data_IF_265226978639
#
_entry.id   IF_265226978639
#
_cell.length_a   1.000
_cell.length_b   1.000
_cell.length_c   1.000
_cell.angle_alpha   90.00
_cell.angle_beta   90.00
_cell.angle_gamma   90.00
#
_symmetry.space_group_name_H-M   'P 1'
#
loop_
_entity.id
_entity.type
_entity.pdbx_description
1 polymer ?
#
# COMPACT_ATOMS: atom_id res chain seq x y z
N UNK A 1 -1.44 -23.96 -34.81
CA UNK A 1 -2.19 -22.83 -34.12
C UNK A 1 -1.06 -22.41 -32.51
N UNK A 2 -0.59 -21.32 -32.48
CA UNK A 2 -0.05 -21.45 -31.11
C UNK A 2 -1.57 -20.97 -29.98
N UNK A 3 -1.03 -21.89 -29.00
CA UNK A 3 -1.89 -21.91 -27.99
C UNK A 3 -2.27 -20.16 -27.20
N UNK A 4 -3.58 -19.82 -26.66
CA UNK A 4 -3.85 -19.02 -26.78
C UNK A 4 -3.52 -18.36 -25.29
N UNK A 5 -2.57 -17.51 -24.67
CA UNK A 5 -2.31 -17.28 -23.27
C UNK A 5 -3.18 -17.44 -22.37
N UNK A 6 -3.04 -18.52 -21.22
CA UNK A 6 -3.31 -19.09 -20.29
C UNK A 6 -4.14 -17.97 -19.39
N UNK A 7 -3.84 -16.74 -19.36
CA UNK A 7 -4.66 -15.68 -18.16
C UNK A 7 -6.15 -15.19 -18.84
N UNK A 8 -6.49 -15.96 -19.97
CA UNK A 8 -7.70 -15.44 -20.80
C UNK A 8 -8.71 -16.86 -19.47
N UNK A 9 -8.05 -17.64 -18.82
CA UNK A 9 -9.24 -18.55 -18.08
C UNK A 9 -9.68 -17.93 -16.86
N UNK A 10 -8.78 -17.29 -16.40
CA UNK A 10 -8.96 -16.90 -14.52
C UNK A 10 -9.90 -15.76 -14.55
N UNK A 11 -10.20 -15.29 -15.30
CA UNK A 11 -10.90 -13.56 -14.91
C UNK A 11 -12.98 -13.69 -14.96
N UNK A 12 -13.11 -14.75 -15.50
CA UNK A 12 -14.74 -14.90 -16.35
C UNK A 12 -15.58 -14.95 -15.03
N UNK A 13 -15.27 -15.12 -14.09
CA UNK A 13 -15.99 -14.63 -12.91
C UNK A 13 -16.09 -13.70 -11.75
N UNK A 14 -15.19 -12.54 -11.99
CA UNK A 14 -15.14 -11.39 -11.10
C UNK A 14 -15.88 -10.33 -11.17
N UNK A 15 -17.03 -10.16 -12.11
CA UNK A 15 -17.26 -9.31 -12.71
C UNK A 15 -18.66 -9.21 -13.01
N UNK A 16 -19.87 -10.76 -13.01
CA UNK A 16 -21.06 -10.64 -13.40
C UNK A 16 -21.86 -10.04 -12.18
N UNK A 17 -21.50 -9.13 -11.33
CA UNK A 17 -22.42 -8.62 -10.10
C UNK A 17 -22.27 -7.23 -9.90
N UNK A 18 -21.92 -6.03 -11.00
CA UNK A 18 -22.19 -5.05 -11.17
C UNK A 18 -23.07 -4.60 -12.24
N UNK A 19 -24.52 -3.97 -11.65
CA UNK A 19 -25.99 -3.41 -12.27
C UNK A 19 -25.92 -2.36 -11.82
N UNK A 20 -25.72 -0.97 -12.34
CA UNK A 20 -25.49 0.12 -11.71
C UNK A 20 -27.23 0.52 -11.08
N UNK A 21 -27.02 0.63 -9.73
CA UNK A 21 -27.92 1.78 -9.16
C UNK A 21 -28.14 2.17 -7.76
N UNK A 22 -26.97 3.16 -8.02
CA UNK A 22 -26.98 4.24 -6.72
C UNK A 22 -28.04 5.26 -7.08
N UNK A 23 -28.78 5.11 -6.05
CA UNK A 23 -30.25 6.01 -5.71
C UNK A 23 -29.07 7.06 -4.90
N UNK A 24 -29.42 8.21 -5.10
CA UNK A 24 -28.80 9.60 -4.60
C UNK A 24 -29.97 9.80 -3.66
N UNK A 25 -29.78 9.34 -2.44
CA UNK A 25 -30.98 10.19 -1.03
C UNK A 25 -30.02 11.65 -0.38
N UNK A 26 -30.89 12.62 -1.31
CA UNK A 26 -30.35 13.39 -0.43
C UNK A 26 -31.01 14.05 0.63
N UNK A 27 -29.93 14.31 1.78
CA UNK A 27 -30.51 14.73 3.12
C UNK A 27 -30.47 16.30 3.50
N UNK A 28 -31.90 16.55 3.30
CA UNK A 28 -31.77 17.97 4.05
C UNK A 28 -31.89 18.06 5.54
N UNK A 29 -30.89 18.76 5.94
CA UNK A 29 -30.45 19.69 7.02
C UNK A 29 -32.22 20.13 7.56
N UNK A 30 -31.98 20.14 8.63
CA UNK A 30 -33.25 20.76 9.16
C UNK A 30 -32.45 21.43 10.19
N UNK A 31 -32.32 22.47 10.76
CA UNK A 31 -32.34 23.67 12.21
C UNK A 31 -32.92 23.19 12.73
N UNK A 32 -32.51 23.48 13.87
CA UNK A 32 -32.50 23.64 15.54
C UNK A 32 -32.27 23.49 16.75
N UNK A 33 -32.31 24.61 17.00
CA UNK A 33 -31.46 26.26 17.46
C UNK A 33 -31.55 25.73 19.32
N UNK A 34 -30.69 26.16 20.28
CA UNK A 34 -30.29 25.84 21.36
C UNK A 34 -30.76 26.02 22.63
N UNK A 35 -30.27 25.70 23.62
CA UNK A 35 -31.45 25.43 24.70
C UNK A 35 -30.38 25.01 26.04
N UNK A 36 -29.90 26.21 26.94
CA UNK A 36 -28.98 26.73 28.31
C UNK A 36 -28.76 25.41 29.26
N UNK A 37 -27.50 25.58 29.24
CA UNK A 37 -27.14 25.68 30.89
C UNK A 37 -27.44 25.09 31.75
N UNK A 38 -26.67 24.52 32.61
CA UNK A 38 -26.89 24.37 34.21
C UNK A 38 -25.45 23.84 35.19
N UNK A 39 -24.75 25.05 35.45
CA UNK A 39 -23.80 24.73 36.12
C UNK A 39 -24.22 24.26 37.85
N UNK A 40 -22.88 22.91 37.81
CA UNK A 40 -23.07 23.01 39.77
C UNK A 40 -21.94 22.58 39.75
N UNK A 41 -21.56 23.22 40.78
CA UNK A 41 -20.15 23.23 41.19
C UNK A 41 -20.63 22.18 42.21
N UNK A 42 -19.00 21.06 42.68
CA UNK A 42 -19.18 20.24 43.56
C UNK A 42 -17.45 20.39 43.98
N UNK A 43 -17.24 20.39 44.81
CA UNK A 43 -16.16 20.57 45.52
C UNK A 43 -15.24 19.45 46.24
N UNK A 44 -13.54 19.85 45.96
CA UNK A 44 -12.80 19.04 46.34
C UNK A 44 -12.84 17.44 47.51
N UNK A 45 -11.80 16.31 47.21
CA UNK A 45 -10.88 16.19 48.09
C UNK A 45 -9.48 15.52 47.39
N UNK A 46 -8.59 16.43 48.15
CA UNK A 46 -7.32 16.34 47.64
C UNK A 46 -6.55 15.00 48.52
N UNK A 47 -5.73 13.88 48.27
CA UNK A 47 -4.89 12.94 48.75
C UNK A 47 -4.00 13.22 48.30
N UNK A 48 -2.92 13.47 49.24
CA UNK A 48 -1.60 13.56 49.03
C UNK A 48 -1.20 12.58 49.34
N UNK A 49 -0.55 11.48 48.47
CA UNK A 49 0.58 10.68 49.01
C UNK A 49 1.94 10.79 48.08
N UNK A 50 2.66 11.10 49.40
CA UNK A 50 4.10 11.29 48.25
C UNK A 50 4.53 9.74 48.37
N UNK A 51 4.82 9.45 47.33
CA UNK A 51 6.09 8.22 47.61
C UNK A 51 7.04 8.44 46.09
N UNK A 52 8.42 8.59 46.91
CA UNK A 52 9.60 9.17 46.54
C UNK A 52 10.56 8.31 44.95
N UNK A 53 10.44 9.27 44.01
CA UNK A 53 11.72 8.79 43.61
C UNK A 53 12.19 7.82 42.41
N UNK A 54 12.18 8.24 41.17
CA UNK A 54 12.65 7.46 40.07
C UNK A 54 12.87 8.52 38.85
N UNK A 55 14.12 8.89 38.88
CA UNK A 55 14.71 9.71 37.53
C UNK A 55 14.87 8.90 36.32
N UNK A 56 13.67 8.08 35.82
CA UNK A 56 13.81 7.57 34.30
C UNK A 56 12.92 8.37 33.51
N UNK A 57 13.44 9.07 32.68
CA UNK A 57 12.70 9.26 31.17
C UNK A 57 12.38 8.16 30.39
N UNK A 58 11.71 7.89 30.37
CA UNK A 58 10.89 6.68 29.83
C UNK A 58 10.66 7.66 28.30
N UNK A 59 11.27 7.94 27.39
CA UNK A 59 10.76 7.98 26.36
C UNK A 59 9.29 7.27 25.32
N UNK A 60 8.14 8.27 25.88
CA UNK A 60 6.92 7.49 26.00
C UNK A 60 6.38 6.94 24.60
N UNK A 61 7.01 6.01 23.94
CA UNK A 61 6.78 5.07 22.66
C UNK A 61 5.61 4.05 23.26
N UNK A 62 4.51 3.66 22.71
CA UNK A 62 3.69 3.23 22.62
C UNK A 62 4.39 1.84 23.46
N UNK A 63 3.67 1.21 24.10
CA UNK A 63 4.80 -0.03 24.63
C UNK A 63 3.90 -1.77 23.73
N UNK A 64 5.04 -2.04 23.04
CA UNK A 64 4.73 -3.34 22.59
C UNK A 64 3.87 -4.37 23.15
N UNK A 65 2.80 -4.99 22.67
CA UNK A 65 1.85 -5.72 23.00
C UNK A 65 2.37 -6.83 23.92
N UNK A 66 1.91 -7.36 25.17
CA UNK A 66 3.01 -8.53 25.79
C UNK A 66 2.23 -9.79 25.39
N UNK A 67 0.98 -9.97 25.39
CA UNK A 67 0.12 -11.09 25.27
C UNK A 67 -1.06 -10.89 24.77
N UNK A 68 -1.54 -11.90 23.98
CA UNK A 68 -3.23 -11.75 23.29
C UNK A 68 -4.25 -12.43 24.35
N UNK A 69 -5.17 -11.67 24.82
CA UNK A 69 -6.18 -12.04 25.33
C UNK A 69 -7.55 -12.49 24.85
N UNK A 70 -8.73 -12.44 25.20
CA UNK A 70 -9.87 -12.46 25.05
C UNK A 70 -10.13 -10.80 23.72
N UNK A 71 -10.62 -11.43 22.69
CA UNK A 71 -11.26 -10.29 22.19
C UNK A 71 -12.11 -9.12 22.72
N UNK A 72 -11.94 -7.89 22.69
CA UNK A 72 -12.45 -6.62 23.07
C UNK A 72 -13.94 -6.39 22.20
N UNK A 73 -14.57 -7.79 21.01
CA UNK A 73 -15.61 -8.19 20.60
C UNK A 73 -15.50 -7.37 19.56
N UNK A 74 -14.56 -6.03 18.67
CA UNK A 74 -14.54 -5.29 17.31
C UNK A 74 -13.03 -4.89 17.21
N UNK A 75 -13.15 -4.88 15.75
CA UNK A 75 -11.71 -4.11 15.12
C UNK A 75 -12.36 -3.19 14.19
N UNK A 76 -11.06 -2.29 14.01
CA UNK A 76 -11.36 -0.96 12.89
C UNK A 76 -10.22 -0.79 12.58
N UNK A 77 -10.50 -0.91 10.92
CA UNK A 77 -9.63 -1.52 10.37
C UNK A 77 -9.69 -0.28 9.60
N UNK A 78 -8.04 -0.17 8.76
CA UNK A 78 -7.97 0.76 7.83
C UNK A 78 -7.37 -0.33 6.57
N UNK A 79 -7.77 -0.44 5.43
CA UNK A 79 -7.79 -1.57 4.61
C UNK A 79 -7.45 -0.67 2.86
N UNK A 80 -6.72 -1.13 1.77
CA UNK A 80 -6.99 -1.29 0.43
C UNK A 80 -8.34 -2.07 0.58
N UNK A 81 -8.98 -1.39 -0.75
CA UNK A 81 -10.25 -2.29 -1.36
C UNK A 81 -9.46 -3.78 -1.77
N UNK A 82 -10.38 -4.72 -1.75
CA UNK A 82 -10.09 -6.32 -1.56
C UNK A 82 -9.51 -6.93 -0.77
N UNK A 83 -8.59 -6.12 0.71
CA UNK A 83 -8.11 -6.55 1.65
C UNK A 83 -8.63 -7.21 2.61
N UNK A 84 -10.23 -6.76 3.04
CA UNK A 84 -10.91 -6.84 3.93
C UNK A 84 -12.60 -7.03 3.52
N UNK A 85 -12.42 -8.72 2.64
CA UNK A 85 -13.85 -8.73 2.09
C UNK A 85 -14.64 -9.82 2.90
N UNK A 86 -16.23 -8.79 2.74
CA UNK A 86 -17.10 -9.79 3.73
C UNK A 86 -18.26 -11.09 2.95
N UNK A 87 -18.29 -10.71 1.55
CA UNK A 87 -18.71 -11.07 0.71
C UNK A 87 -19.96 -10.51 0.12
N UNK A 88 -19.93 -9.38 0.61
CA UNK A 88 -20.83 -7.90 0.11
C UNK A 88 -20.53 -7.76 -1.08
N UNK A 89 -19.47 -7.80 -2.00
CA UNK A 89 -18.94 -7.04 -3.38
C UNK A 89 -18.76 -8.36 -3.90
N UNK A 90 -18.49 -10.07 -3.26
CA UNK A 90 -18.37 -10.83 -4.17
C UNK A 90 -18.97 -12.37 -3.13
N UNK A 91 -19.88 -13.04 -3.05
CA UNK A 91 -19.99 -13.65 -2.31
C UNK A 91 -19.27 -14.65 -2.03
N UNK A 92 -18.06 -15.04 -2.76
CA UNK A 92 -17.22 -15.86 -2.99
C UNK A 92 -16.03 -15.55 -1.79
N UNK A 93 -15.57 -14.18 -1.86
CA UNK A 93 -14.38 -13.49 -1.34
C UNK A 93 -15.27 -12.91 -0.23
N UNK A 94 -14.67 -14.16 0.77
CA UNK A 94 -15.46 -13.83 2.47
C UNK A 94 -14.73 -14.27 3.49
N UNK A 95 -13.41 -13.54 4.20
CA UNK A 95 -12.85 -14.26 5.42
C UNK A 95 -12.61 -13.16 6.23
N UNK A 96 -14.12 -12.27 6.50
CA UNK A 96 -14.46 -11.45 7.25
C UNK A 96 -15.23 -12.13 7.96
N UNK A 97 -16.11 -12.78 7.49
CA UNK A 97 -17.21 -13.22 8.56
C UNK A 97 -16.53 -14.27 9.13
N UNK A 98 -16.03 -15.42 8.43
CA UNK A 98 -14.83 -16.31 9.39
C UNK A 98 -14.21 -16.45 10.83
N UNK A 99 -13.19 -15.17 9.90
CA UNK A 99 -12.46 -14.04 11.68
C UNK A 99 -13.91 -13.90 12.60
N UNK A 100 -14.99 -13.38 12.21
CA UNK A 100 -15.68 -12.93 13.49
C UNK A 100 -16.25 -13.92 14.21
N UNK A 101 -16.98 -15.23 13.63
CA UNK A 101 -17.35 -16.42 14.06
C UNK A 101 -16.25 -17.01 15.07
N UNK A 102 -15.14 -17.09 14.51
CA UNK A 102 -13.83 -17.81 14.96
C UNK A 102 -13.06 -16.91 16.72
N UNK A 103 -13.25 -15.73 16.06
CA UNK A 103 -12.62 -15.27 17.64
C UNK A 103 -13.66 -14.03 18.32
N UNK A 104 -14.71 -13.67 17.52
CA UNK A 104 -16.35 -13.05 18.51
C UNK A 104 -15.60 -11.39 18.07
N UNK A 105 -14.38 -10.89 17.38
CA UNK A 105 -14.04 -9.50 17.24
C UNK A 105 -14.97 -9.69 15.40
N UNK A 106 -15.75 -7.99 15.64
CA UNK A 106 -16.44 -7.70 14.58
C UNK A 106 -15.47 -6.51 14.09
N UNK A 107 -15.18 -7.24 12.42
CA UNK A 107 -14.86 -5.93 11.48
C UNK A 107 -15.27 -4.90 11.19
N UNK A 108 -14.72 -3.60 11.34
CA UNK A 108 -15.53 -2.67 10.93
C UNK A 108 -14.11 -1.92 9.74
N UNK A 109 -14.59 -2.00 8.87
CA UNK A 109 -13.33 -1.37 7.53
C UNK A 109 -13.76 -0.28 6.94
N UNK A 110 -12.62 0.85 7.11
CA UNK A 110 -12.87 2.02 6.30
C UNK A 110 -11.97 1.31 4.99
N UNK A 111 -12.12 1.73 3.68
CA UNK A 111 -11.35 1.69 2.52
C UNK A 111 -10.56 2.78 2.35
N UNK A 112 -9.35 3.14 2.15
CA UNK A 112 -8.66 3.96 1.49
C UNK A 112 -7.80 3.46 0.44
N UNK A 113 -7.71 4.76 -0.68
CA UNK A 113 -7.44 4.59 -1.60
C UNK A 113 -5.62 4.93 -2.10
N UNK A 114 -5.49 5.34 -1.08
CA UNK A 114 -3.87 6.23 -0.97
C UNK A 114 -2.80 5.54 0.45
N UNK A 115 -1.38 5.49 0.52
CA UNK A 115 -0.83 5.66 1.84
C UNK A 115 -1.03 6.93 2.90
N UNK A 116 -1.05 8.35 1.61
CA UNK A 116 -1.65 9.53 2.15
C UNK A 116 -3.11 9.26 3.12
N UNK A 117 -4.06 8.64 2.53
CA UNK A 117 -5.18 8.88 3.36
C UNK A 117 -4.92 8.18 4.33
N UNK A 118 -4.62 6.61 4.20
CA UNK A 118 -4.12 5.57 5.18
C UNK A 118 -3.18 6.72 6.54
N UNK A 119 -2.41 7.78 6.15
CA UNK A 119 -1.60 8.16 7.09
C UNK A 119 -2.69 9.16 8.23
N UNK A 120 -3.47 9.92 7.14
CA UNK A 120 -4.34 11.11 7.84
C UNK A 120 -5.30 10.46 8.78
N UNK A 121 -5.93 9.10 7.81
CA UNK A 121 -7.07 8.32 8.85
C UNK A 121 -6.68 8.12 10.07
N UNK A 122 -5.27 7.38 10.39
CA UNK A 122 -4.30 6.94 11.15
C UNK A 122 -4.32 8.03 12.66
N UNK A 123 -4.09 9.23 11.85
CA UNK A 123 -4.12 10.50 12.79
C UNK A 123 -5.06 10.99 14.10
N UNK A 124 -6.33 10.72 13.37
CA UNK A 124 -7.45 10.07 14.36
C UNK A 124 -7.71 9.27 15.32
N UNK A 125 -6.95 8.28 15.09
CA UNK A 125 -7.34 7.98 16.43
C UNK A 125 -7.86 6.94 16.75
N UNK A 126 -8.86 6.62 15.42
CA UNK A 126 -10.13 6.01 15.37
C UNK A 126 -10.20 4.03 15.33
N UNK A 127 -8.93 4.31 14.96
CA UNK A 127 -8.18 2.72 14.08
C UNK A 127 -7.89 2.06 15.18
N UNK A 128 -7.71 0.67 14.94
CA UNK A 128 -6.92 -0.38 16.01
C UNK A 128 -5.76 -0.72 14.91
N UNK A 129 -6.00 -0.40 13.30
CA UNK A 129 -5.23 -1.21 12.77
C UNK A 129 -4.97 -0.50 11.10
N UNK A 130 -4.09 -1.01 10.42
CA UNK A 130 -4.01 0.03 9.21
C UNK A 130 -2.80 -1.11 7.80
N UNK A 131 -3.83 -1.51 7.01
CA UNK A 131 -3.03 -2.25 6.11
C UNK A 131 -2.08 -0.85 4.95
N UNK A 132 -0.69 -0.45 5.65
CA UNK A 132 -0.19 0.57 4.43
C UNK A 132 0.74 0.05 4.01
N UNK A 133 1.44 0.45 2.53
CA UNK A 133 2.36 0.27 1.76
C UNK A 133 3.91 0.93 2.57
N UNK A 134 4.96 0.34 1.94
CA UNK A 134 6.19 1.10 2.97
C UNK A 134 6.73 2.37 2.94
N UNK A 135 5.90 3.38 1.81
CA UNK A 135 6.34 4.84 2.10
C UNK A 135 5.46 5.86 3.20
N UNK A 136 4.14 4.71 3.68
CA UNK A 136 3.65 5.19 4.96
C UNK A 136 4.31 4.97 6.12
N UNK A 137 5.43 4.01 6.43
CA UNK A 137 5.62 3.41 7.58
C UNK A 137 6.36 4.18 8.47
N UNK A 138 7.47 5.19 8.14
CA UNK A 138 8.14 5.83 8.71
C UNK A 138 7.72 6.89 9.34
N UNK A 139 6.39 7.79 8.41
CA UNK A 139 5.98 8.41 8.92
C UNK A 139 5.04 8.07 10.20
N UNK A 140 4.29 7.10 9.81
CA UNK A 140 3.66 6.47 11.11
C UNK A 140 3.91 6.60 12.03
N UNK A 141 5.08 5.45 12.18
CA UNK A 141 6.24 5.20 13.29
C UNK A 141 6.47 6.83 13.98
N UNK A 142 7.29 7.68 12.78
CA UNK A 142 7.86 8.86 13.74
C UNK A 142 6.74 9.99 14.50
N UNK A 143 5.42 9.87 13.75
CA UNK A 143 4.00 10.46 14.58
C UNK A 143 3.42 9.78 15.55
N UNK A 144 3.99 8.54 15.71
CA UNK A 144 3.90 7.87 16.99
C UNK A 144 2.44 7.10 16.46
N UNK A 145 1.70 7.29 15.50
CA UNK A 145 0.31 6.84 15.46
C UNK A 145 0.27 5.03 15.52
N UNK A 146 2.20 4.01 15.26
CA UNK A 146 1.45 3.14 15.29
C UNK A 146 2.33 2.81 15.98
N UNK A 147 2.16 1.26 17.09
CA UNK A 147 3.28 0.43 18.04
C UNK A 147 4.16 -0.38 17.32
N UNK A 148 5.63 -0.84 17.91
CA UNK A 148 5.97 -1.64 17.63
C UNK A 148 5.46 -3.44 17.95
N UNK A 149 5.34 -4.12 16.96
CA UNK A 149 4.30 -5.58 16.74
C UNK A 149 5.14 -6.92 17.43
N UNK A 150 4.87 -7.26 18.37
CA UNK A 150 5.47 -8.30 18.67
C UNK A 150 4.99 -9.54 17.93
N UNK A 151 6.06 -9.56 17.31
CA UNK A 151 5.79 -10.97 15.89
C UNK A 151 5.50 -12.56 16.45
N UNK A 152 5.77 -12.65 17.92
CA UNK A 152 5.70 -13.89 18.64
C UNK A 152 4.09 -13.79 19.15
N UNK A 153 3.34 -12.95 19.03
CA UNK A 153 2.08 -12.71 19.42
C UNK A 153 1.11 -13.11 17.66
N UNK A 154 2.07 -13.56 16.68
CA UNK A 154 1.58 -13.75 15.46
C UNK A 154 1.75 -14.71 14.83
N UNK A 155 1.68 -15.46 15.17
CA UNK A 155 2.57 -17.45 14.84
C UNK A 155 2.84 -17.57 13.09
N UNK A 156 1.57 -17.56 12.29
CA UNK A 156 1.77 -17.02 10.97
C UNK A 156 3.08 -16.27 10.34
N UNK A 157 3.63 -15.33 11.12
CA UNK A 157 4.49 -14.20 10.74
C UNK A 157 5.95 -15.40 10.35
N UNK A 158 5.88 -16.56 11.74
CA UNK A 158 7.09 -17.48 11.38
C UNK A 158 7.27 -18.15 9.29
N UNK A 159 5.58 -18.13 8.99
CA UNK A 159 5.85 -18.56 7.36
C UNK A 159 5.66 -17.49 6.72
N UNK A 160 6.23 -16.24 6.90
CA UNK A 160 6.44 -15.49 6.09
C UNK A 160 8.00 -15.48 5.24
N UNK A 161 8.11 -14.97 3.98
CA UNK A 161 9.30 -15.10 3.05
C UNK A 161 10.30 -14.08 3.84
N UNK A 162 11.37 -14.62 4.22
CA UNK A 162 12.78 -13.97 4.80
C UNK A 162 12.71 -12.78 4.55
N UNK A 163 12.87 -12.73 2.88
CA UNK A 163 12.86 -11.13 2.18
C UNK A 163 11.96 -10.19 2.24
N UNK A 164 10.88 -10.70 3.28
CA UNK A 164 10.15 -9.88 3.49
C UNK A 164 9.88 -9.08 5.06
N UNK A 165 10.87 -10.09 6.33
CA UNK A 165 11.08 -9.74 7.61
C UNK A 165 12.17 -8.58 7.89
N UNK A 166 11.60 -7.82 8.55
CA UNK A 166 12.84 -6.87 9.28
C UNK A 166 13.33 -5.52 8.00
N UNK A 167 12.93 -5.81 7.68
CA UNK A 167 13.00 -4.40 5.83
C UNK A 167 11.99 -3.19 6.37
N UNK A 168 13.75 -2.40 6.00
CA UNK A 168 13.03 -0.70 6.24
C UNK A 168 12.05 -0.53 5.73
N UNK A 169 11.37 -0.81 4.73
CA UNK A 169 9.38 -0.47 4.73
C UNK A 169 8.81 -1.10 5.80
N UNK A 170 8.68 -1.64 6.90
CA UNK A 170 7.88 -2.28 7.81
C UNK A 170 8.70 -2.54 9.08
N UNK A 171 9.98 -1.89 9.48
CA UNK A 171 10.83 -2.25 11.01
C UNK A 171 11.69 -0.57 10.72
N UNK A 172 12.07 -0.31 12.23
CA UNK A 172 12.36 0.24 11.98
C UNK A 172 13.27 0.07 13.81
N UNK A 173 14.94 0.61 13.82
CA UNK A 173 15.41 0.25 15.32
C UNK A 173 16.03 -1.34 15.40
N UNK A 174 15.56 -2.15 15.13
CA UNK A 174 15.68 -3.82 15.06
C UNK A 174 14.25 -3.97 15.34
N UNK A 175 13.15 -3.52 15.61
CA UNK A 175 12.09 -3.62 15.68
C UNK A 175 10.75 -3.66 14.75
N UNK A 176 10.02 -4.92 14.61
CA UNK A 176 8.34 -4.70 13.47
C UNK A 176 7.98 -3.41 13.78
N UNK A 177 7.19 -2.96 12.92
CA UNK A 177 6.16 -2.21 13.22
C UNK A 177 5.00 -2.87 12.22
N UNK A 178 5.01 -3.67 11.09
CA UNK A 178 3.90 -3.93 10.31
C UNK A 178 4.44 -5.43 9.48
N UNK A 179 3.24 -6.28 9.93
CA UNK A 179 2.96 -7.76 9.41
C UNK A 179 3.05 -7.66 7.38
N UNK A 180 3.89 -8.06 7.05
CA UNK A 180 3.65 -8.21 5.74
C UNK A 180 2.91 -9.13 5.05
N UNK A 181 1.69 -8.50 4.21
CA UNK A 181 0.71 -9.22 3.79
C UNK A 181 0.50 -9.60 2.11
N UNK A 182 1.29 -8.80 1.29
CA UNK A 182 1.85 -9.39 -0.37
C UNK A 182 2.70 -8.20 -0.09
N UNK A 183 2.80 -8.18 -1.59
CA UNK A 183 4.18 -7.51 -2.47
C UNK A 183 3.78 -7.30 -3.94
N UNK A 184 3.90 -6.58 -4.78
CA UNK A 184 4.23 -6.19 -6.05
C UNK A 184 5.35 -5.45 -6.59
N UNK A 185 5.03 -5.79 -7.93
CA UNK A 185 6.35 -4.93 -8.34
C UNK A 185 4.97 -3.58 -9.51
N UNK A 186 5.57 -2.34 -9.75
CA UNK A 186 5.35 -1.38 -10.63
C UNK A 186 5.61 -1.31 -11.78
N UNK A 187 5.05 -2.09 -13.06
CA UNK A 187 5.13 -2.32 -14.35
C UNK A 187 4.72 -1.11 -15.22
N UNK A 188 6.00 -2.04 -16.53
CA UNK A 188 5.07 -0.94 -17.26
C UNK A 188 4.12 -1.85 -18.48
N UNK A 189 2.99 -1.07 -18.92
CA UNK A 189 1.70 -1.31 -19.51
C UNK A 189 1.62 -0.61 -20.61
N UNK A 190 1.55 -1.51 -21.71
CA UNK A 190 1.19 -0.75 -22.94
C UNK A 190 0.05 -1.24 -23.56
N UNK A 191 -0.28 -1.16 -24.51
CA UNK A 191 -1.29 -1.39 -25.24
C UNK A 191 -0.44 -1.91 -26.90
N UNK A 192 -0.56 -3.14 -26.91
CA UNK A 192 0.02 -3.89 -28.17
C UNK A 192 -0.43 -3.43 -29.07
N UNK A 193 -1.90 -3.00 -30.07
CA UNK A 193 -2.01 -2.45 -30.89
C UNK A 193 -1.88 -1.33 -31.42
N UNK A 194 -1.20 -0.51 -30.23
CA UNK A 194 -0.95 1.23 -30.97
C UNK A 194 0.63 1.60 -30.40
N UNK A 195 1.52 0.60 -29.42
CA UNK A 195 2.79 0.87 -29.15
C UNK A 195 3.60 -0.31 -29.65
N UNK A 196 4.55 0.18 -30.43
CA UNK A 196 5.49 -1.06 -31.59
C UNK A 196 7.14 -0.10 -31.77
N UNK A 197 8.13 -0.81 -31.16
CA UNK A 197 8.05 -1.98 -30.89
C UNK A 197 7.74 -2.01 -29.44
N UNK A 198 7.21 -3.61 -28.98
CA UNK A 198 6.97 -3.74 -27.51
C UNK A 198 8.08 -3.12 -26.95
N UNK A 199 7.93 -2.40 -25.91
CA UNK A 199 8.72 -1.43 -24.69
C UNK A 199 9.17 -2.53 -23.15
N UNK A 200 10.88 -2.34 -23.38
CA UNK A 200 11.21 -2.90 -22.22
C UNK A 200 11.87 -2.39 -21.41
N UNK A 201 11.85 -0.97 -21.30
CA UNK A 201 12.21 0.35 -20.68
C UNK A 201 11.68 1.33 -20.25
N UNK A 202 11.95 1.93 -18.96
CA UNK A 202 11.53 3.35 -18.57
C UNK A 202 11.35 4.52 -19.54
N UNK A 203 12.36 4.24 -20.90
CA UNK A 203 12.31 4.87 -21.47
C UNK A 203 11.00 5.26 -22.20
N UNK A 204 10.58 4.77 -22.47
CA UNK A 204 9.43 4.27 -22.73
C UNK A 204 8.47 5.49 -22.57
N UNK A 205 8.40 6.17 -21.17
CA UNK A 205 7.04 6.86 -20.06
C UNK A 205 8.05 8.34 -20.31
N UNK A 206 9.14 7.87 -19.83
CA UNK A 206 10.44 9.55 -19.41
C UNK A 206 10.21 10.06 -20.67
N UNK A 207 11.17 9.52 -21.62
CA UNK A 207 11.84 9.82 -22.66
C UNK A 207 11.42 9.66 -23.82
N UNK A 208 10.56 8.78 -24.12
CA UNK A 208 10.09 8.10 -25.87
C UNK A 208 8.37 8.47 -25.43
N UNK A 209 8.04 9.48 -24.99
CA UNK A 209 6.38 9.42 -24.84
C UNK A 209 5.90 10.31 -25.30
N UNK A 210 6.83 11.26 -26.13
CA UNK A 210 5.58 12.57 -27.05
C UNK A 210 5.08 12.19 -28.02
N UNK A 211 5.59 10.57 -28.13
CA UNK A 211 4.28 10.33 -29.98
C UNK A 211 3.02 10.11 -29.25
N UNK A 212 2.65 9.66 -27.65
CA UNK A 212 2.05 9.45 -26.93
C UNK A 212 1.42 10.31 -26.13
N UNK A 213 1.87 11.83 -26.59
CA UNK A 213 1.22 13.01 -25.81
C UNK A 213 -0.54 12.64 -25.39
N UNK A 214 -0.82 12.95 -24.17
CA UNK A 214 -2.39 13.01 -23.88
C UNK A 214 -2.60 11.81 -23.51
N UNK A 215 -2.13 10.47 -23.74
CA UNK A 215 -2.43 8.54 -23.72
C UNK A 215 -1.02 8.40 -22.51
N UNK A 216 -0.51 8.96 -21.92
CA UNK A 216 0.20 8.30 -20.97
C UNK A 216 -0.41 8.32 -19.45
N UNK A 217 0.05 7.18 -18.52
CA UNK A 217 -0.44 7.44 -17.33
C UNK A 217 0.40 7.28 -15.84
N UNK A 218 0.29 8.06 -15.38
CA UNK A 218 1.02 7.47 -13.98
C UNK A 218 0.48 7.86 -12.81
N UNK A 219 1.11 7.19 -11.92
CA UNK A 219 0.29 6.63 -10.38
C UNK A 219 0.40 8.01 -9.33
N UNK A 220 -0.82 8.60 -9.19
CA UNK A 220 -0.66 9.94 -8.46
C UNK A 220 -0.44 9.45 -7.19
N UNK A 221 0.87 9.86 -6.80
CA UNK A 221 1.38 9.91 -5.57
C UNK A 221 2.63 10.46 -5.46
N UNK A 222 3.10 11.37 -4.23
CA UNK A 222 4.68 12.04 -3.78
C UNK A 222 5.47 10.26 -4.20
N UNK A 223 5.51 9.04 -4.32
CA UNK A 223 6.16 7.94 -4.11
C UNK A 223 6.65 7.33 -5.52
N UNK A 224 5.79 8.10 -6.54
CA UNK A 224 6.05 8.12 -8.08
C UNK A 224 7.23 8.68 -8.55
N UNK A 225 7.72 9.97 -7.81
CA UNK A 225 9.21 10.18 -7.91
C UNK A 225 10.40 9.73 -7.89
N UNK A 226 10.10 8.40 -6.81
CA UNK A 226 11.34 7.28 -7.03
C UNK A 226 11.28 6.33 -8.33
N UNK A 227 10.08 6.66 -9.05
CA UNK A 227 9.56 5.85 -10.59
C UNK A 227 10.69 6.67 -11.15
N UNK A 228 11.23 7.94 -11.39
CA UNK A 228 12.02 8.96 -12.32
C UNK A 228 13.38 8.47 -11.28
N UNK A 229 13.68 8.51 -10.28
CA UNK A 229 15.30 7.76 -9.73
C UNK A 229 15.34 7.24 -10.17
N UNK A 230 14.93 6.18 -10.24
CA UNK A 230 14.92 4.39 -10.98
C UNK A 230 16.11 4.62 -11.95
N UNK A 231 15.03 5.38 -12.54
CA UNK A 231 14.85 5.61 -14.16
C UNK A 231 16.31 6.48 -14.32
N UNK A 232 16.71 7.37 -13.71
CA UNK A 232 18.37 8.31 -13.49
C UNK A 232 18.86 7.56 -13.21
N UNK A 233 18.82 6.68 -11.81
CA UNK A 233 19.99 6.04 -11.44
C UNK A 233 20.80 4.70 -12.39
N UNK A 234 19.70 4.42 -13.30
CA UNK A 234 20.62 3.72 -13.74
C UNK A 234 20.97 4.01 -16.05
N UNK A 235 20.25 5.57 -15.94
CA UNK A 235 20.28 5.76 -17.38
C UNK A 235 21.52 7.19 -16.71
N UNK A 236 21.91 8.16 -16.00
CA UNK A 236 22.61 8.99 -15.55
C UNK A 236 23.45 8.76 -14.27
N UNK A 237 24.49 7.82 -14.32
CA UNK A 237 25.29 7.40 -13.39
C UNK A 237 25.86 8.82 -12.16
N UNK A 238 26.27 9.62 -13.33
CA UNK A 238 27.34 10.37 -12.56
C UNK A 238 26.27 11.49 -11.53
N UNK A 239 24.82 11.06 -11.60
CA UNK A 239 23.88 11.82 -10.51
C UNK A 239 24.21 11.22 -9.03
N UNK A 240 25.15 9.59 -9.17
CA UNK A 240 25.50 9.07 -7.50
C UNK A 240 23.89 8.65 -6.87
N UNK A 241 22.92 8.31 -7.81
CA UNK A 241 21.63 8.23 -6.72
C UNK A 241 21.74 6.53 -6.72
N UNK A 242 21.79 6.45 -5.14
CA UNK A 242 22.11 4.66 -4.61
C UNK A 242 20.60 3.68 -4.20
N UNK A 243 20.07 4.95 -3.77
CA UNK A 243 18.58 4.21 -3.37
C UNK A 243 17.32 5.20 -4.27
N UNK A 244 16.25 5.18 -4.46
CA UNK A 244 15.47 5.70 -5.07
C UNK A 244 14.87 6.65 -4.34
N UNK A 245 14.53 5.97 -2.74
CA UNK A 245 14.17 6.53 -2.09
C UNK A 245 14.87 7.26 -1.08
N UNK A 246 16.46 7.40 -0.90
CA UNK A 246 17.30 8.09 0.00
C UNK A 246 18.17 9.11 -1.09
N UNK A 247 17.33 10.45 -1.55
CA UNK A 247 17.69 11.32 -2.74
C UNK A 247 17.85 12.42 -1.51
N UNK A 248 19.36 12.49 -2.11
CA UNK A 248 19.44 14.59 -1.69
C UNK A 248 18.94 15.36 -2.82
N UNK A 249 18.95 16.78 -2.20
CA UNK A 249 18.16 18.01 -2.98
C UNK A 249 18.61 17.72 -4.71
N UNK A 250 20.11 17.91 -4.95
CA UNK A 250 20.33 17.97 -6.37
C UNK A 250 20.00 16.51 -6.78
N UNK A 251 19.61 15.37 -6.64
CA UNK A 251 19.05 14.27 -6.95
C UNK A 251 17.24 14.40 -7.29
N UNK A 252 16.70 15.00 -6.21
CA UNK A 252 15.67 15.33 -5.83
C UNK A 252 15.10 15.94 -7.16
N UNK A 253 15.96 16.95 -7.49
CA UNK A 253 15.65 18.22 -8.19
C UNK A 253 15.88 17.57 -9.70
N UNK A 254 16.70 16.73 -9.66
CA UNK A 254 16.94 15.75 -11.42
C UNK A 254 15.57 15.04 -11.57
N UNK A 255 15.07 14.27 -10.70
CA UNK A 255 13.58 13.22 -10.68
C UNK A 255 12.62 14.71 -10.74
N UNK A 256 12.65 15.61 -10.34
CA UNK A 256 11.45 16.90 -10.38
C UNK A 256 11.38 17.08 -11.91
N UNK A 257 12.84 17.46 -12.26
CA UNK A 257 12.87 17.67 -14.05
C UNK A 257 12.37 17.28 -15.04
N UNK A 258 12.85 15.80 -14.68
CA UNK A 258 12.59 14.44 -15.52
C UNK A 258 10.94 14.22 -15.46
N UNK A 259 9.92 14.50 -14.30
CA UNK A 259 8.61 14.25 -14.40
C UNK A 259 7.85 15.53 -14.56
N UNK A 260 8.48 16.63 -14.51
CA UNK A 260 7.62 18.06 -15.29
C UNK A 260 7.93 17.56 -16.56
N UNK A 261 9.25 17.36 -17.14
CA UNK A 261 9.18 16.75 -18.94
C UNK A 261 7.82 15.80 -18.91
N UNK A 262 7.65 14.68 -18.53
CA UNK A 262 7.36 14.30 -18.74
C UNK A 262 5.45 14.54 -18.45
N UNK A 263 5.32 15.51 -17.78
CA UNK A 263 3.85 15.72 -17.15
C UNK A 263 3.25 16.39 -18.43
N UNK A 264 3.95 16.62 -19.69
CA UNK A 264 3.22 16.94 -21.07
C UNK A 264 3.18 16.23 -21.84
N UNK A 265 3.31 15.08 -21.56
CA UNK A 265 2.93 13.79 -22.15
C UNK A 265 1.66 12.87 -21.21
N UNK A 266 1.20 13.37 -19.77
CA UNK A 266 0.47 12.81 -19.16
C UNK A 266 -1.27 13.17 -19.52
N UNK A 267 -1.56 11.92 -19.76
CA UNK A 267 -2.86 12.23 -19.98
C UNK A 267 -4.17 12.15 -18.40
N UNK A 268 -3.50 11.15 -17.75
CA UNK A 268 -4.48 10.95 -16.70
C UNK A 268 -3.79 10.54 -15.21
N UNK A 269 -3.02 11.62 -14.13
CA UNK A 269 -2.67 10.70 -13.06
C UNK A 269 -3.53 9.98 -12.38
N UNK A 270 -3.94 8.48 -12.32
CA UNK A 270 -4.28 7.74 -11.50
C UNK A 270 -4.32 7.42 -9.81
N UNK A 271 -5.05 7.40 -9.05
CA UNK A 271 -4.85 6.92 -7.77
C UNK A 271 -5.99 6.25 -7.65
N UNK A 272 -7.15 5.41 -8.54
CA UNK A 272 -8.05 4.22 -8.88
C UNK A 272 -7.65 3.62 -9.92
N UNK A 273 -7.67 2.22 -9.41
CA UNK A 273 -7.11 1.42 -10.65
C UNK A 273 -7.90 0.67 -11.49
N UNK A 274 -9.30 1.06 -11.11
CA UNK A 274 -10.52 0.55 -11.85
C UNK A 274 -10.58 1.80 -13.31
N UNK A 275 -10.17 3.15 -12.60
CA UNK A 275 -10.25 3.70 -14.25
C UNK A 275 -9.05 3.93 -14.54
N UNK A 276 -7.80 3.35 -14.40
CA UNK A 276 -6.84 2.93 -15.03
C UNK A 276 -7.07 1.94 -15.92
N UNK A 277 -7.97 0.70 -15.45
CA UNK A 277 -8.83 -0.10 -16.79
C UNK A 277 -9.02 0.46 -17.13
N UNK A 278 -10.20 1.12 -17.23
CA UNK A 278 -11.20 1.72 -18.26
C UNK A 278 -10.48 1.94 -19.32
N UNK A 279 -9.47 3.34 -18.77
CA UNK A 279 -8.43 4.45 -19.74
C UNK A 279 -7.66 3.60 -20.50
N UNK A 280 -7.28 2.17 -20.23
CA UNK A 280 -6.60 1.68 -21.32
C UNK A 280 -7.33 0.66 -21.89
N UNK A 281 -8.83 -0.15 -21.18
CA UNK A 281 -9.79 -0.93 -22.49
C UNK A 281 -10.38 0.29 -23.33
N UNK A 282 -10.33 1.31 -22.80
CA UNK A 282 -11.00 2.32 -23.81
C UNK A 282 -10.05 3.01 -24.73
N UNK A 283 -9.10 3.16 -24.75
CA UNK A 283 -7.92 3.42 -25.83
C UNK A 283 -7.39 5.29 -25.14
N UNK A 284 -7.96 5.29 -23.96
CA UNK A 284 -7.61 6.89 -23.68
C UNK A 284 -6.41 6.98 -23.27
N UNK A 285 -6.04 5.45 -22.93
CA UNK A 285 -4.56 5.27 -22.18
C UNK A 285 -3.68 4.50 -22.88
N UNK A 286 -2.46 4.65 -23.53
CA UNK A 286 -2.06 3.35 -24.03
C UNK A 286 -0.77 3.29 -23.75
N UNK A 287 -0.07 3.73 -22.63
CA UNK A 287 1.30 3.37 -22.02
C UNK A 287 1.32 4.22 -20.86
N UNK A 288 1.81 3.30 -19.68
CA UNK A 288 2.14 4.05 -18.35
C UNK A 288 2.38 3.05 -17.72
N UNK A 289 2.48 3.32 -15.77
CA UNK A 289 3.02 2.80 -15.07
C UNK A 289 1.59 2.19 -14.92
N UNK A 290 1.65 0.55 -14.12
CA UNK A 290 0.62 -0.07 -13.33
C UNK A 290 0.95 -1.55 -12.73
N UNK A 291 0.06 -1.68 -11.78
CA UNK A 291 -0.09 -2.87 -11.19
C UNK A 291 -0.40 -4.26 -11.96
N UNK A 292 0.33 -5.49 -11.55
CA UNK A 292 -0.21 -6.80 -12.22
C UNK A 292 -1.47 -6.84 -12.12
N UNK A 293 -2.58 -6.59 -11.03
CA UNK A 293 -3.55 -6.74 -10.72
C UNK A 293 -4.55 -5.91 -12.49
N UNK A 294 -4.02 -4.69 -12.43
CA UNK A 294 -4.33 -3.76 -13.50
C UNK A 294 -4.16 -4.38 -15.16
N UNK A 295 -2.74 -4.90 -15.14
CA UNK A 295 -2.75 -5.55 -16.29
C UNK A 295 -3.59 -6.68 -16.74
N UNK A 296 -3.94 -7.72 -15.53
CA UNK A 296 -4.57 -8.93 -15.47
C UNK A 296 -6.02 -8.66 -15.70
N UNK A 297 -6.73 -7.49 -15.20
CA UNK A 297 -7.80 -6.97 -15.52
C UNK A 297 -7.99 -6.23 -16.21
N UNK A 298 -7.28 -5.40 -16.96
CA UNK A 298 -7.42 -5.02 -18.47
C UNK A 298 -7.26 -6.47 -19.44
N UNK A 299 -6.79 -6.99 -19.42
CA UNK A 299 -6.33 -7.78 -20.70
C UNK A 299 -7.98 -9.05 -20.27
N UNK A 300 -8.34 -9.73 -19.29
CA UNK A 300 -9.85 -9.93 -19.28
C UNK A 300 -10.64 -9.69 -19.88
N UNK A 301 -11.02 -8.00 -19.78
CA UNK A 301 -11.92 -7.54 -20.25
C UNK A 301 -11.66 -7.04 -21.91
N UNK A 302 -10.71 -8.22 -22.21
CA UNK A 302 -10.57 -7.96 -23.91
C UNK A 302 -9.43 -6.22 -24.63
N UNK A 303 -9.16 -5.43 -23.54
CA UNK A 303 -8.16 -4.82 -23.88
C UNK A 303 -7.32 -5.54 -24.31
N UNK A 304 -6.30 -5.06 -25.52
CA UNK A 304 -5.23 -5.31 -26.27
C UNK A 304 -3.99 -4.98 -25.61
N UNK A 305 -3.96 -5.21 -24.46
CA UNK A 305 -2.46 -4.92 -23.04
C UNK A 305 -1.69 -5.97 -22.96
N UNK A 306 -0.06 -5.31 -22.67
CA UNK A 306 0.97 -6.42 -21.80
C UNK A 306 1.47 -5.39 -20.71
N UNK A 307 2.12 -5.86 -19.86
CA UNK A 307 2.81 -5.49 -18.47
C UNK A 307 4.29 -6.37 -18.49
N UNK A 308 5.09 -5.13 -18.07
CA UNK A 308 6.73 -5.68 -18.53
C UNK A 308 7.13 -5.60 -17.37
N UNK A 309 8.28 -5.74 -16.67
CA UNK A 309 9.11 -5.55 -15.43
C UNK A 309 10.61 -4.92 -16.47
N UNK A 310 10.68 -3.48 -17.10
CA UNK A 310 11.59 -2.85 -17.19
C UNK A 310 13.18 -3.32 -16.77
N UNK A 311 14.18 -3.10 -17.76
CA UNK A 311 15.70 -4.00 -17.56
C UNK A 311 15.97 -2.78 -16.46
N UNK A 312 15.13 -1.39 -16.63
CA UNK A 312 16.12 -0.83 -15.56
C UNK A 312 15.93 -1.25 -13.48
N UNK A 313 14.81 -2.18 -13.80
CA UNK A 313 14.57 -3.05 -13.02
C UNK A 313 12.92 -1.83 -12.08
N UNK A 314 12.13 -2.14 -11.41
CA UNK A 314 10.94 -1.24 -10.41
C UNK A 314 11.09 -1.08 -9.28
N UNK A 315 9.96 0.29 -8.99
CA UNK A 315 9.77 0.09 -7.91
C UNK A 315 8.75 -0.82 -7.45
N UNK A 316 8.41 -1.52 -6.00
CA UNK A 316 7.12 -1.85 -6.26
C UNK A 316 6.87 -1.75 -4.41
N UNK A 317 5.86 -2.62 -3.96
CA UNK A 317 5.33 -1.90 -2.75
C UNK A 317 4.98 -3.63 -2.00
N UNK A 318 4.94 -3.51 -0.69
CA UNK A 318 4.87 -4.41 0.19
C UNK A 318 4.04 -3.94 1.24
N UNK A 319 2.98 -4.33 1.63
CA UNK A 319 1.72 -3.88 2.32
C UNK A 319 2.02 -4.58 3.77
N UNK A 320 1.49 -4.23 4.70
CA UNK A 320 2.10 -4.45 6.13
C UNK A 320 0.56 -3.76 7.03
N UNK A 321 0.28 -5.19 7.39
CA UNK A 321 -0.51 -4.52 8.92
C UNK A 321 0.31 -4.44 10.46
N UNK A 322 -0.78 -2.77 10.23
CA UNK A 322 0.43 -2.17 11.60
C UNK A 322 -0.71 -2.11 12.53
N UNK A 323 -0.68 -1.81 14.12
CA UNK A 323 -1.16 -1.60 15.17
C UNK A 323 -1.14 -0.15 15.51
N UNK A 324 -2.14 0.38 15.73
CA UNK A 324 -2.19 2.01 16.32
C UNK A 324 -1.53 1.57 17.80
N UNK A 325 -0.73 2.83 18.03
CA UNK A 325 -0.39 2.99 19.37
C UNK A 325 -1.49 3.24 20.52
N UNK A 326 -2.42 3.94 19.71
CA UNK A 326 -3.72 3.86 20.25
C UNK A 326 -5.21 2.90 20.33
N UNK A 327 -4.69 2.00 20.03
CA UNK A 327 -5.65 0.71 19.71
C UNK A 327 -6.65 0.47 20.92
N UNK A 328 -7.92 0.49 20.89
CA UNK A 328 -8.99 0.62 21.48
C UNK A 328 -9.22 -1.00 21.93
N UNK A 329 -8.94 -1.99 20.47
CA UNK A 329 -9.45 -3.06 20.31
C UNK A 329 -8.05 -3.82 20.18
N UNK A 330 -6.67 -3.99 21.44
CA UNK A 330 -5.33 -4.57 20.86
C UNK A 330 -5.20 -5.90 20.50
N UNK A 331 -6.33 -6.92 21.69
CA UNK A 331 -6.43 -8.03 21.54
C UNK A 331 -7.30 -8.53 19.88
N UNK A 332 -8.11 -7.82 19.96
CA UNK A 332 -8.81 -8.46 18.39
C UNK A 332 -7.94 -7.97 17.21
N UNK A 333 -7.04 -6.73 17.35
CA UNK A 333 -6.05 -6.11 16.24
C UNK A 333 -4.72 -7.61 16.22
N UNK A 334 -4.22 -7.40 17.16
CA UNK A 334 -3.63 -9.09 16.49
C UNK A 334 -4.32 -10.27 16.63
N UNK A 335 -4.94 -10.69 16.83
CA UNK A 335 -6.25 -11.74 16.30
C UNK A 335 -5.89 -11.81 14.93
N UNK A 336 -6.73 -10.56 14.22
CA UNK A 336 -6.81 -9.86 12.97
C UNK A 336 -4.81 -10.03 12.25
N UNK A 337 -4.33 -9.72 12.29
CA UNK A 337 -3.22 -9.48 12.03
C UNK A 337 -2.43 -11.21 12.02
N UNK A 338 -2.60 -12.16 12.62
CA UNK A 338 -2.38 -13.30 12.54
C UNK A 338 -3.30 -14.04 11.55
N UNK A 339 -4.39 -13.96 11.42
CA UNK A 339 -5.85 -14.32 10.78
C UNK A 339 -5.43 -13.92 9.16
N UNK A 340 -4.96 -12.62 8.53
CA UNK A 340 -5.09 -12.56 7.53
C UNK A 340 -3.81 -12.64 6.69
N UNK A 341 -2.59 -13.04 7.51
CA UNK A 341 -1.36 -13.79 6.97
C UNK A 341 -1.42 -15.34 7.19
N UNK A 342 -2.46 -15.65 7.48
CA UNK A 342 -2.76 -17.14 7.63
C UNK A 342 -2.56 -17.96 6.45
N UNK A 343 -1.70 -19.20 6.03
CA UNK A 343 -1.65 -20.23 4.56
C UNK A 343 -3.22 -19.39 3.70
N UNK A 344 -4.22 -20.11 4.20
CA UNK A 344 -5.60 -19.93 3.22
C UNK A 344 -5.91 -18.43 3.29
N UNK A 345 -6.05 -17.64 4.24
CA UNK A 345 -6.77 -16.28 4.15
C UNK A 345 -5.80 -15.61 3.35
N UNK A 346 -4.44 -15.68 3.63
CA UNK A 346 -3.62 -15.33 2.45
C UNK A 346 -3.73 -15.29 1.34
N UNK A 347 -3.86 -16.76 0.72
CA UNK A 347 -3.84 -17.14 -0.80
C UNK A 347 -5.26 -16.60 -1.17
N UNK A 348 -6.65 -16.73 -0.49
CA UNK A 348 -7.87 -15.41 -0.83
C UNK A 348 -7.59 -14.58 -1.19
N UNK A 349 -6.79 -13.29 0.08
CA UNK A 349 -6.85 -12.50 -0.58
C UNK A 349 -5.79 -11.84 -1.52
N UNK A 350 -4.68 -12.70 -1.72
CA UNK A 350 -3.77 -12.53 -3.07
C UNK A 350 -4.52 -13.04 -4.36
N UNK A 351 -5.28 -14.00 -4.08
CA UNK A 351 -5.91 -14.34 -5.53
C UNK A 351 -6.70 -13.23 -5.62
N UNK A 352 -7.73 -12.64 -4.89
CA UNK A 352 -8.63 -12.06 -5.19
C UNK A 352 -8.11 -10.05 -5.47
N UNK A 353 -7.30 -9.86 -4.80
CA UNK A 353 -6.33 -8.58 -5.17
C UNK A 353 -5.29 -8.72 -6.09
N UNK A 354 -4.89 -9.45 -6.53
CA UNK A 354 -4.22 -9.77 -7.53
C UNK A 354 -2.66 -9.42 -7.23
N UNK A 355 -2.21 -10.34 -6.21
CA UNK A 355 -0.61 -10.18 -5.68
C UNK A 355 -0.04 -11.38 -5.29
N UNK A 356 1.49 -11.10 -5.21
CA UNK A 356 2.00 -12.17 -4.49
C UNK A 356 2.08 -12.51 -3.35
N UNK A 357 1.31 -13.55 -2.65
CA UNK A 357 0.80 -13.65 -0.86
C UNK A 357 2.43 -13.66 -0.06
N UNK A 358 2.44 -13.10 0.94
CA UNK A 358 3.07 -12.99 2.00
C UNK A 358 4.11 -14.17 2.39
N UNK A 359 2.91 -14.95 2.55
CA UNK A 359 2.68 -16.21 3.44
C UNK A 359 3.59 -17.62 2.08
N UNK A 360 4.85 -17.91 2.84
CA UNK A 360 5.35 -18.92 1.64
C UNK A 360 4.51 -20.56 1.95
N UNK A 361 3.46 -20.61 2.92
CA UNK A 361 2.70 -21.82 2.67
C UNK A 361 1.40 -21.48 1.93
N UNK A 362 0.82 -20.12 1.63
CA UNK A 362 0.08 -19.33 0.81
C UNK A 362 -0.20 -20.21 -0.86
N UNK A 363 0.86 -20.39 -1.32
CA UNK A 363 1.45 -20.84 -2.74
C UNK A 363 0.38 -22.17 -2.64
N UNK A 364 -0.04 -23.08 -1.34
CA UNK A 364 -0.20 -24.06 -1.54
C UNK A 364 -1.84 -24.41 -1.50
N UNK A 365 -2.24 -22.78 -1.08
CA UNK A 365 -3.69 -22.64 -0.58
C UNK A 365 -4.71 -22.26 -1.53
N UNK A 366 -3.80 -21.86 -2.47
CA UNK A 366 -4.23 -21.24 -3.94
C UNK A 366 -5.30 -22.00 -4.90
N UNK A 367 -6.36 -21.20 -5.06
CA UNK A 367 -7.01 -21.86 -6.47
C UNK A 367 -6.38 -22.25 -7.54
N UNK A 368 -6.13 -21.22 -8.00
CA UNK A 368 -5.12 -21.32 -9.15
C UNK A 368 -3.91 -21.24 -8.70
N UNK A 369 -3.17 -23.08 -9.37
CA UNK A 369 -2.34 -23.16 -8.67
C UNK A 369 -0.92 -22.34 -9.45
N UNK A 370 -1.17 -21.66 -10.56
CA UNK A 370 -0.11 -20.84 -11.42
C UNK A 370 -0.15 -19.80 -10.70
N UNK A 371 -1.28 -19.54 -9.70
CA UNK A 371 -0.98 -17.98 -8.83
C UNK A 371 0.22 -17.48 -9.02
N UNK A 372 1.26 -18.24 -7.72
CA UNK A 372 2.51 -17.97 -7.21
C UNK A 372 3.59 -17.79 -8.37
N UNK A 373 3.30 -18.36 -9.39
CA UNK A 373 4.55 -18.25 -10.27
C UNK A 373 4.12 -17.28 -11.31
N UNK A 374 2.88 -16.67 -11.43
CA UNK A 374 2.22 -15.58 -12.26
C UNK A 374 2.70 -14.52 -11.51
N UNK A 375 2.73 -14.42 -9.92
CA UNK A 375 3.49 -12.91 -9.34
C UNK A 375 4.38 -12.87 -8.64
N UNK A 376 5.63 -13.90 -9.03
CA UNK A 376 6.66 -14.66 -8.99
C UNK A 376 7.20 -14.57 -7.36
N UNK A 377 5.76 -15.11 -6.70
CA UNK A 377 5.65 -15.41 -4.87
C UNK A 377 6.99 -15.60 -4.77
N UNK A 378 7.81 -16.54 -5.05
CA UNK A 378 9.09 -17.63 -4.59
C UNK A 378 9.94 -16.90 -5.92
N UNK A 379 10.03 -16.23 -6.01
CA UNK A 379 11.02 -15.29 -7.03
C UNK A 379 11.86 -14.48 -6.62
N UNK A 380 12.72 -15.17 -5.83
CA UNK A 380 14.18 -13.74 -4.87
C UNK A 380 14.84 -13.04 -6.59
N UNK A 381 15.09 -13.80 -7.46
CA UNK A 381 15.78 -13.00 -8.51
C UNK A 381 14.78 -11.87 -9.18
N UNK A 382 13.27 -11.88 -9.36
CA UNK A 382 12.59 -11.00 -9.70
C UNK A 382 12.75 -10.35 -8.51
N UNK A 383 12.44 -10.62 -7.76
CA UNK A 383 12.43 -9.06 -6.43
C UNK A 383 13.33 -8.63 -6.30
N UNK A 384 15.08 -9.12 -6.62
CA UNK A 384 16.39 -8.20 -6.31
C UNK A 384 16.18 -6.84 -7.45
N UNK A 385 15.16 -6.83 -8.41
CA UNK A 385 14.96 -5.88 -9.04
C UNK A 385 13.87 -4.68 -9.18
N UNK A 386 13.40 -5.31 -7.57
CA UNK A 386 12.12 -4.10 -7.35
C UNK A 386 12.56 -3.59 -6.23
N UNK A 387 12.93 -2.32 -6.35
CA UNK A 387 13.11 -1.34 -5.19
C UNK A 387 11.80 -1.21 -4.02
N UNK A 388 11.31 -1.81 -2.98
CA UNK A 388 10.37 -1.30 -2.70
C UNK A 388 9.99 -0.32 -1.74
N UNK A 389 9.15 0.51 -1.94
CA UNK A 389 8.52 1.75 -1.46
C UNK A 389 8.77 1.58 -0.29
N UNK A 390 9.69 2.93 0.09
CA UNK A 390 10.18 3.04 1.39
C UNK A 390 10.14 4.71 1.80
N UNK A 391 9.45 4.88 3.14
CA UNK A 391 9.30 6.65 3.36
C UNK A 391 10.68 7.35 3.28
N UNK A 392 10.81 8.14 2.27
CA UNK A 392 11.77 9.21 2.24
C UNK A 392 11.91 10.24 4.22
N UNK A 393 13.22 9.94 4.03
CA UNK A 393 13.83 10.71 5.57
C UNK A 393 14.63 11.75 5.42
N UNK A 394 15.34 12.35 6.28
CA UNK A 394 16.21 13.24 6.32
C UNK A 394 17.21 12.75 6.11
N UNK A 395 17.37 11.49 6.92
CA UNK A 395 18.56 10.88 6.85
C UNK A 395 18.54 9.83 6.11
N UNK A 396 19.93 9.77 4.97
CA UNK A 396 19.76 9.17 4.13
C UNK A 396 19.83 7.55 4.53
N UNK A 397 18.74 6.70 3.89
CA UNK A 397 19.29 5.03 3.88
C UNK A 397 19.78 4.30 3.22
N UNK A 398 20.67 4.93 2.50
CA UNK A 398 21.29 4.46 1.49
C UNK A 398 23.00 4.64 1.93
N UNK A 399 23.04 4.65 2.94
CA UNK A 399 24.10 4.61 4.26
C UNK A 399 24.90 5.99 3.80
N UNK A 400 25.10 7.01 3.12
CA UNK A 400 25.42 8.35 3.19
C UNK A 400 25.28 9.23 4.64
N UNK A 401 26.57 9.61 5.30
CA UNK A 401 26.84 9.76 6.36
C UNK A 401 26.26 11.25 6.72
N UNK A 402 27.41 11.85 5.53
CA UNK A 402 27.60 13.79 5.56
C UNK A 402 26.50 14.56 4.52
N UNK A 403 25.53 13.41 4.26
CA UNK A 403 24.72 14.00 3.17
C UNK A 403 23.23 14.00 3.78
N UNK A 404 22.26 15.15 3.71
CA UNK A 404 20.75 15.44 4.24
C UNK A 404 20.06 14.79 2.56
N UNK A 405 19.29 13.90 2.98
CA UNK A 405 18.89 13.33 2.35
C UNK A 405 16.84 14.24 2.50
N UNK A 406 15.91 14.25 1.21
CA UNK A 406 15.34 15.09 1.24
C UNK A 406 13.80 13.80 2.03
N UNK A 407 13.26 14.71 2.46
CA UNK A 407 12.07 13.77 3.07
C UNK A 407 10.51 13.72 2.38
N UNK A 408 10.10 13.11 3.04
CA UNK A 408 7.77 13.36 2.25
C UNK A 408 7.47 14.46 2.04
N UNK A 409 7.78 15.11 2.86
CA UNK A 409 6.68 16.39 2.95
C UNK A 409 6.95 17.19 1.56
N UNK A 410 8.89 17.55 1.12
CA UNK A 410 9.62 17.89 0.28
C UNK A 410 9.27 17.03 -0.77
N UNK A 411 9.11 16.09 -0.83
CA UNK A 411 8.52 15.17 -1.84
C UNK A 411 7.14 15.88 -2.31
N UNK A 412 6.32 15.89 -1.21
CA UNK A 412 4.92 16.05 -1.35
C UNK A 412 4.47 17.27 -2.06
N UNK A 413 5.41 18.06 -1.93
CA UNK A 413 6.06 19.97 -2.55
C UNK A 413 6.21 19.42 -3.84
N UNK A 414 6.85 18.76 -4.01
CA UNK A 414 7.81 19.04 -5.25
C UNK A 414 6.50 17.74 -6.42
N UNK A 415 5.61 17.13 -5.93
CA UNK A 415 4.82 16.53 -6.42
C UNK A 415 3.38 17.56 -7.00
N UNK A 416 3.54 17.93 -5.94
CA UNK A 416 2.07 19.12 -6.38
C UNK A 416 2.57 20.01 -7.81
N UNK A 417 3.77 20.43 -7.08
CA UNK A 417 4.70 21.42 -8.35
C UNK A 417 4.62 20.98 -9.84
N UNK A 418 5.07 19.46 -10.02
CA UNK A 418 5.28 18.66 -10.94
C UNK A 418 3.62 18.52 -11.50
N UNK A 419 2.32 18.30 -10.79
CA UNK A 419 1.00 18.21 -11.71
C UNK A 419 0.79 19.93 -11.83
N UNK A 420 1.21 21.16 -11.23
CA UNK A 420 0.64 22.26 -11.62
C UNK A 420 -0.35 22.86 -10.73
#
# INVERSE_FOLDING_TARGET
MPDAPWWQTVSFRILAGLDSRVRQREFTMRNANPWKAAVTAGVLALAVACGSGGDGTHDGGAAEQRSVGKGEGRVDIIAWAGYAEDGSNDPKADWVHPFEKQTGCKVNTKTAGTSDEMVSLMKTGQYDTVSASGDATLRLIAARDVAPVNTRLVPNYHDIFSGLKMRPFNSKDGQMYGIPHGRGANLLMYRTDKVSPAPDSWKAVFDGAAKYAGKVTAYDSPIYIADAALYLMKTRPALGIKDPYALDRAQLDAAVALLKKQRQQIGEYWSDYQKEVTAFKGGDSVLGTTWQVIANTAAAEKAPVNAVLPKEGATGWSDTWMVSAKAAHPNCAYKWLNWIVSPKVNAQVAEYFGEAPANAKACKETADPRHCAVYHADDEAYYRRVHFWTTPVPQCLDGRKNVKCTDYAEWTRAWTEIKG
#
